data_IF_250700832044
#
_entry.id   IF_250700832044
#
_cell.length_a   1.000
_cell.length_b   1.000
_cell.length_c   1.000
_cell.angle_alpha   90.00
_cell.angle_beta   90.00
_cell.angle_gamma   90.00
#
_symmetry.space_group_name_H-M   'P 1'
#
loop_
_entity.id
_entity.type
_entity.pdbx_description
1 polymer ?
#
# COMPACT_ATOMS: atom_id res chain seq x y z
N UNK A 1 -47.72 -43.12 -11.21
CA UNK A 1 -47.15 -42.72 -12.52
C UNK A 1 -47.52 -41.21 -13.00
N UNK A 2 -47.02 -40.41 -12.05
CA UNK A 2 -46.91 -38.61 -11.90
C UNK A 2 -46.04 -38.15 -10.73
N UNK A 3 -44.48 -38.24 -11.02
CA UNK A 3 -44.37 -37.17 -10.05
C UNK A 3 -42.76 -37.67 -10.84
N UNK A 4 -42.35 -37.23 -12.05
CA UNK A 4 -41.25 -37.06 -12.41
C UNK A 4 -40.56 -35.71 -13.84
N UNK A 5 -41.82 -34.98 -13.16
CA UNK A 5 -41.65 -33.70 -14.29
C UNK A 5 -42.10 -32.55 -13.56
N UNK A 6 -41.27 -32.49 -11.93
CA UNK A 6 -41.73 -31.24 -11.38
C UNK A 6 -40.07 -31.00 -10.81
N UNK A 7 -39.18 -31.28 -11.36
CA UNK A 7 -37.96 -30.69 -10.91
C UNK A 7 -37.03 -30.30 -11.65
N UNK A 8 -37.76 -29.52 -12.93
CA UNK A 8 -36.80 -29.21 -13.70
C UNK A 8 -36.71 -27.60 -14.43
N UNK A 9 -37.72 -26.86 -13.20
CA UNK A 9 -37.81 -25.27 -13.56
C UNK A 9 -36.81 -24.41 -12.42
N UNK A 10 -35.98 -24.95 -11.69
CA UNK A 10 -35.42 -23.88 -11.76
C UNK A 10 -33.79 -23.74 -11.99
N UNK A 11 -34.04 -23.14 -13.29
CA UNK A 11 -32.62 -22.49 -14.02
C UNK A 11 -31.82 -21.99 -13.52
N UNK A 12 -30.88 -22.35 -12.79
CA UNK A 12 -29.41 -21.74 -12.35
C UNK A 12 -29.06 -20.56 -13.59
N UNK A 13 -29.85 -19.38 -13.76
CA UNK A 13 -28.94 -18.43 -14.40
C UNK A 13 -28.07 -18.36 -13.51
N UNK A 14 -26.75 -18.83 -14.38
CA UNK A 14 -25.22 -18.05 -13.72
C UNK A 14 -25.49 -16.74 -14.44
N UNK A 15 -25.80 -15.94 -12.92
CA UNK A 15 -25.23 -14.10 -13.38
C UNK A 15 -23.89 -14.57 -13.16
N UNK A 16 -23.32 -14.33 -15.07
CA UNK A 16 -21.89 -13.61 -14.87
C UNK A 16 -22.15 -12.36 -14.45
N UNK A 17 -22.22 -12.11 -13.13
CA UNK A 17 -21.37 -10.59 -12.17
C UNK A 17 -20.33 -10.16 -13.16
N UNK A 18 -20.28 -9.58 -14.39
CA UNK A 18 -19.78 -8.49 -14.81
C UNK A 18 -19.09 -7.75 -13.71
N UNK A 19 -18.06 -8.30 -13.30
CA UNK A 19 -17.29 -6.80 -12.16
C UNK A 19 -17.42 -5.59 -13.04
N UNK A 20 -18.09 -4.67 -12.24
CA UNK A 20 -17.85 -3.00 -12.75
C UNK A 20 -16.71 -3.15 -13.36
N UNK A 21 -16.04 -2.96 -14.34
CA UNK A 21 -14.99 -2.30 -14.89
C UNK A 21 -14.65 -0.96 -13.87
N UNK A 22 -14.18 -0.85 -12.51
CA UNK A 22 -13.80 0.22 -11.75
C UNK A 22 -12.62 1.00 -12.75
N UNK A 23 -12.93 2.03 -13.01
CA UNK A 23 -11.44 3.13 -13.53
C UNK A 23 -10.98 3.85 -12.63
N UNK A 24 -9.80 3.12 -12.49
CA UNK A 24 -8.62 3.35 -11.09
C UNK A 24 -7.65 4.44 -11.90
N UNK A 25 -8.43 5.38 -13.33
CA UNK A 25 -7.25 6.75 -14.06
C UNK A 25 -7.49 7.67 -13.34
N UNK A 26 -8.02 7.59 -12.17
CA UNK A 26 -8.29 8.82 -10.84
C UNK A 26 -7.38 9.10 -10.39
N UNK A 27 -6.83 7.77 -9.48
CA UNK A 27 -6.37 7.33 -8.51
C UNK A 27 -4.56 7.03 -8.95
N UNK A 28 -4.41 6.60 -10.09
CA UNK A 28 -3.00 6.25 -10.84
C UNK A 28 -2.83 6.86 -11.85
N UNK A 29 -1.61 7.67 -12.30
CA UNK A 29 -1.36 7.82 -13.11
C UNK A 29 -1.01 7.26 -14.22
N UNK A 30 -0.68 7.19 -15.25
CA UNK A 30 -0.77 6.12 -16.62
C UNK A 30 1.00 6.11 -16.45
N UNK A 31 1.37 6.65 -15.87
CA UNK A 31 3.00 6.70 -15.83
C UNK A 31 3.67 5.68 -14.57
N UNK A 32 2.59 5.45 -13.46
CA UNK A 32 3.51 4.46 -12.53
C UNK A 32 3.46 2.93 -13.08
N UNK A 33 4.74 2.46 -12.77
CA UNK A 33 5.10 1.07 -13.11
C UNK A 33 5.66 1.20 -14.32
N UNK A 34 6.10 2.41 -15.72
CA UNK A 34 5.85 1.93 -16.68
C UNK A 34 7.99 1.62 -16.64
N UNK A 35 8.76 2.26 -15.24
CA UNK A 35 9.80 2.48 -15.47
C UNK A 35 9.91 1.61 -13.99
N UNK A 36 11.54 1.56 -13.88
CA UNK A 36 12.25 1.26 -12.85
C UNK A 36 12.10 2.23 -11.54
N UNK A 37 11.88 2.02 -10.88
CA UNK A 37 11.34 2.64 -10.18
C UNK A 37 10.22 2.36 -8.37
N UNK A 38 10.47 3.08 -7.55
CA UNK A 38 9.71 2.83 -6.24
C UNK A 38 8.69 4.13 -5.94
N UNK A 39 7.30 3.62 -5.50
CA UNK A 39 6.53 4.65 -5.07
C UNK A 39 6.04 4.29 -4.10
N UNK A 40 4.90 5.10 -3.27
CA UNK A 40 4.63 4.63 -2.24
C UNK A 40 4.21 6.18 -1.98
N UNK A 41 2.77 5.73 -1.59
CA UNK A 41 1.62 6.27 -1.00
C UNK A 41 1.53 5.90 0.49
N UNK A 42 0.64 7.16 1.21
CA UNK A 42 -0.02 6.94 2.23
C UNK A 42 -1.04 7.18 2.03
N UNK A 43 -2.23 6.34 3.12
CA UNK A 43 -3.51 5.81 3.04
C UNK A 43 -4.34 7.66 3.64
N UNK A 44 -4.78 8.49 3.21
CA UNK A 44 -5.58 9.24 3.82
C UNK A 44 -6.60 9.79 3.16
N UNK A 45 -7.68 9.97 3.88
CA UNK A 45 -8.85 10.28 3.83
C UNK A 45 -9.77 8.80 2.52
N UNK A 46 -9.29 7.85 2.90
CA UNK A 46 -9.69 6.84 2.17
C UNK A 46 -8.97 6.59 0.71
N UNK A 47 -8.08 7.44 0.17
CA UNK A 47 -7.52 7.21 -1.21
C UNK A 47 -6.10 7.59 -0.95
N UNK A 48 -5.38 7.00 -1.68
CA UNK A 48 -3.65 6.81 -1.78
C UNK A 48 -3.15 8.45 -2.15
N UNK A 49 -2.35 9.14 -1.42
CA UNK A 49 -1.91 10.28 -1.28
C UNK A 49 0.07 9.94 -1.52
N UNK A 50 0.73 10.01 -2.70
CA UNK A 50 1.85 10.14 -3.27
C UNK A 50 3.01 10.78 -2.37
N UNK A 51 3.67 10.03 -1.93
CA UNK A 51 4.88 10.22 -1.05
C UNK A 51 5.94 11.01 -1.44
N UNK A 52 6.67 11.79 -1.69
CA UNK A 52 8.04 12.09 -2.23
C UNK A 52 8.58 11.29 -1.58
N UNK A 53 9.75 11.02 -2.65
CA UNK A 53 10.84 10.20 -2.83
C UNK A 53 12.06 10.60 -1.39
N UNK A 54 12.28 11.60 -0.86
CA UNK A 54 12.83 11.69 0.15
C UNK A 54 12.14 11.06 1.44
N UNK A 55 10.64 10.71 1.27
CA UNK A 55 10.47 10.33 3.09
C UNK A 55 10.02 9.18 2.45
N UNK A 56 10.46 8.17 1.75
CA UNK A 56 10.39 6.72 1.46
C UNK A 56 10.91 6.18 2.42
N UNK A 57 10.53 5.15 2.92
CA UNK A 57 11.30 4.14 4.28
C UNK A 57 11.05 4.96 5.67
N UNK A 58 10.22 6.19 5.66
CA UNK A 58 9.28 6.72 6.66
C UNK A 58 8.43 6.13 6.83
N UNK A 59 7.70 5.59 8.26
CA UNK A 59 6.51 4.61 8.01
C UNK A 59 6.08 5.20 9.82
N UNK A 60 4.67 5.83 10.10
CA UNK A 60 3.83 5.61 11.01
C UNK A 60 3.35 5.06 11.38
N UNK A 61 3.30 4.60 12.66
CA UNK A 61 2.26 3.33 13.13
C UNK A 61 1.22 3.45 13.59
N UNK A 62 0.32 5.00 13.66
CA UNK A 62 -1.18 4.75 13.41
C UNK A 62 -1.53 5.44 12.13
N UNK A 63 -0.94 4.38 10.55
CA UNK A 63 -1.12 4.63 9.71
C UNK A 63 -0.71 3.39 8.72
N UNK A 64 -0.96 3.83 7.39
CA UNK A 64 -0.91 2.28 6.72
C UNK A 64 -0.76 2.88 5.02
N UNK A 65 0.24 1.94 4.45
CA UNK A 65 0.87 2.67 3.07
C UNK A 65 0.45 1.52 1.75
N UNK A 66 0.89 1.77 0.72
CA UNK A 66 0.84 1.31 -0.31
C UNK A 66 2.32 1.47 -1.35
N UNK A 67 2.79 0.20 -1.73
CA UNK A 67 4.28 0.76 -2.28
C UNK A 67 4.26 -0.61 -3.73
N UNK A 68 4.76 0.10 -4.38
CA UNK A 68 4.93 -0.20 -5.40
C UNK A 68 6.55 -0.32 -5.70
N UNK A 69 7.26 -1.82 -5.87
CA UNK A 69 8.25 -1.68 -6.51
C UNK A 69 8.44 -2.01 -7.82
N UNK A 70 8.86 -2.07 -9.16
CA UNK A 70 8.85 -2.08 -10.55
C UNK A 70 10.62 -2.15 -10.55
N UNK A 71 10.74 -3.49 -11.12
CA UNK A 71 12.33 -3.85 -11.77
C UNK A 71 12.26 -4.33 -12.67
N UNK A 72 13.12 -2.96 -13.52
CA UNK A 72 14.00 -3.82 -15.03
C UNK A 72 14.68 -5.33 -14.72
N UNK A 73 14.56 -5.92 -15.54
CA UNK A 73 14.53 -7.25 -15.28
C UNK A 73 16.23 -7.19 -16.77
N UNK A 74 17.25 -7.84 -16.44
CA UNK A 74 18.07 -8.00 -17.57
C UNK A 74 17.47 -7.92 -19.21
N UNK A 75 16.14 -9.28 -19.11
CA UNK A 75 15.80 -9.30 -20.30
C UNK A 75 15.14 -7.83 -20.75
N UNK A 76 14.92 -6.71 -20.02
CA UNK A 76 14.49 -5.40 -20.56
C UNK A 76 12.63 -5.50 -20.07
N UNK A 77 12.36 -6.85 -19.95
CA UNK A 77 11.13 -6.72 -19.34
C UNK A 77 10.66 -5.96 -17.69
N UNK A 78 9.39 -5.51 -17.52
CA UNK A 78 9.65 -4.93 -15.86
C UNK A 78 8.78 -6.24 -15.04
N UNK A 79 9.09 -6.22 -13.55
CA UNK A 79 8.16 -6.94 -12.92
C UNK A 79 8.08 -6.52 -11.71
N UNK A 80 6.68 -6.57 -11.46
CA UNK A 80 6.06 -5.41 -10.18
C UNK A 80 5.85 -6.31 -8.85
N UNK A 81 6.13 -6.04 -7.77
CA UNK A 81 5.88 -6.14 -6.63
C UNK A 81 5.00 -4.83 -5.58
N UNK A 82 4.07 -5.95 -5.31
CA UNK A 82 2.81 -4.30 -4.83
C UNK A 82 2.57 -4.79 -3.27
N UNK A 83 3.05 -4.02 -2.05
CA UNK A 83 2.91 -4.08 -0.51
C UNK A 83 2.11 -3.58 -0.49
N UNK A 84 1.28 -3.83 0.84
CA UNK A 84 0.66 -3.12 1.49
C UNK A 84 0.77 -3.11 3.15
N UNK A 85 1.70 -1.90 3.99
CA UNK A 85 2.20 -1.99 5.18
C UNK A 85 1.17 -1.58 6.27
N UNK A 86 0.95 -2.29 7.22
CA UNK A 86 0.11 -1.95 8.25
C UNK A 86 0.26 -1.63 9.46
N UNK A 87 0.44 -0.28 9.83
CA UNK A 87 0.78 -0.02 11.20
C UNK A 87 0.38 -0.35 11.82
N UNK A 88 1.53 -0.52 13.30
CA UNK A 88 0.11 -1.00 14.63
C UNK A 88 -1.10 -0.92 15.55
N UNK A 89 -1.01 0.62 15.29
CA UNK A 89 -1.90 1.79 14.89
C UNK A 89 -2.62 2.23 14.82
N UNK A 90 -2.87 1.22 13.46
CA UNK A 90 -3.59 1.89 12.56
C UNK A 90 -5.20 1.42 12.16
N UNK A 91 -6.27 2.74 12.07
CA UNK A 91 -7.33 2.53 11.99
C UNK A 91 -7.62 1.34 10.95
N UNK A 92 -8.56 0.50 11.20
CA UNK A 92 -9.44 -0.65 10.44
C UNK A 92 -9.69 -0.68 8.99
N UNK A 93 -10.13 1.10 9.14
CA UNK A 93 -10.90 1.10 7.42
C UNK A 93 -9.53 1.80 6.50
N UNK A 94 -8.18 2.29 7.28
CA UNK A 94 -6.85 2.60 6.75
C UNK A 94 -6.06 1.34 6.00
N UNK A 95 -6.14 0.15 6.90
CA UNK A 95 -5.75 -1.10 6.96
C UNK A 95 -6.36 -1.55 5.51
N UNK A 96 -8.18 -1.48 5.40
CA UNK A 96 -8.77 -2.04 4.38
C UNK A 96 -8.28 -1.47 3.30
N UNK A 97 -8.58 0.06 3.94
CA UNK A 97 -8.37 1.02 2.14
C UNK A 97 -6.79 0.33 1.71
N UNK A 98 -5.79 0.34 2.64
CA UNK A 98 -4.51 -0.13 1.84
C UNK A 98 -4.54 -1.42 1.01
N UNK A 99 -5.24 -2.68 1.69
CA UNK A 99 -5.02 -3.53 0.93
C UNK A 99 -6.37 -3.53 -0.40
N UNK A 100 -7.27 -2.96 -0.13
CA UNK A 100 -8.19 -2.56 -1.73
C UNK A 100 -7.13 -2.11 -2.43
N UNK A 101 -6.97 -0.99 -2.18
CA UNK A 101 -6.31 -0.13 -3.10
C UNK A 101 -4.63 -0.99 -3.52
N UNK A 102 -4.40 -1.78 -2.90
CA UNK A 102 -3.34 -2.30 -3.15
C UNK A 102 -3.77 -3.64 -4.82
N UNK A 103 -4.98 -4.12 -4.57
CA UNK A 103 -5.67 -5.10 -5.58
C UNK A 103 -5.97 -4.01 -6.82
N UNK A 104 -6.20 -3.02 -6.65
CA UNK A 104 -6.68 -1.74 -7.14
C UNK A 104 -5.48 -1.58 -8.17
N UNK A 105 -4.60 -0.90 -7.81
CA UNK A 105 -3.18 -0.96 -8.28
C UNK A 105 -2.24 -2.38 -9.11
N UNK A 106 -2.70 -3.42 -8.70
CA UNK A 106 -2.66 -4.60 -9.11
C UNK A 106 -3.06 -4.56 -10.81
N UNK A 107 -5.07 -4.64 -10.52
CA UNK A 107 -5.61 -4.18 -11.72
C UNK A 107 -5.21 -3.31 -12.64
N UNK A 108 -5.08 -2.37 -12.64
CA UNK A 108 -4.54 -0.78 -13.54
C UNK A 108 -3.34 -1.19 -14.52
N UNK A 109 -2.58 -1.98 -13.62
CA UNK A 109 -1.07 -2.35 -14.00
C UNK A 109 -1.02 -3.14 -15.35
N UNK A 110 -2.32 -4.14 -15.06
CA UNK A 110 -2.49 -5.52 -15.43
C UNK A 110 -1.38 -6.25 -14.92
N UNK A 111 -0.60 -6.33 -13.93
CA UNK A 111 0.10 -7.15 -13.34
C UNK A 111 0.16 -8.71 -12.75
N UNK A 112 0.46 -9.32 -12.81
CA UNK A 112 0.41 -11.01 -12.51
C UNK A 112 0.45 -11.06 -10.87
N UNK A 113 1.57 -10.26 -10.39
CA UNK A 113 1.91 -10.77 -8.58
C UNK A 113 1.18 -10.78 -7.87
N UNK A 114 1.15 -11.20 -6.98
CA UNK A 114 0.35 -11.11 -5.46
C UNK A 114 0.69 -9.57 -5.03
N UNK A 115 -0.30 -8.79 -4.18
CA UNK A 115 -0.44 -8.37 -3.62
C UNK A 115 0.30 -8.91 -1.74
N UNK A 116 0.94 -8.08 -1.65
CA UNK A 116 1.89 -8.63 -0.15
C UNK A 116 1.87 -7.77 0.83
N UNK A 117 1.60 -8.35 1.72
CA UNK A 117 0.73 -7.75 3.67
C UNK A 117 2.14 -7.85 4.32
N UNK A 118 2.64 -6.49 4.66
CA UNK A 118 3.61 -6.19 5.78
C UNK A 118 3.25 -5.73 7.14
N UNK A 119 3.28 -6.12 8.06
CA UNK A 119 2.94 -5.52 9.31
C UNK A 119 4.26 -5.06 9.99
N UNK A 120 4.17 -3.99 10.93
CA UNK A 120 5.05 -3.40 11.31
C UNK A 120 5.40 -4.28 12.53
N UNK A 121 6.85 -4.38 12.11
CA UNK A 121 7.57 -5.76 13.22
C UNK A 121 7.37 -7.03 12.48
N UNK A 122 6.97 -7.22 11.65
CA UNK A 122 6.93 -8.67 11.14
C UNK A 122 7.25 -8.36 9.53
N UNK A 123 7.83 -7.22 9.08
CA UNK A 123 8.58 -6.95 7.70
C UNK A 123 8.99 -8.23 7.28
N UNK A 124 8.69 -8.43 6.17
CA UNK A 124 10.01 -9.55 5.13
C UNK A 124 11.24 -9.39 5.28
N UNK A 125 12.18 -9.59 4.68
CA UNK A 125 13.36 -9.20 4.14
C UNK A 125 13.13 -8.34 3.23
N UNK A 126 12.51 -9.58 2.36
CA UNK A 126 12.32 -8.78 0.58
C UNK A 126 11.47 -7.45 0.96
N UNK A 127 10.93 -7.20 1.76
CA UNK A 127 10.42 -5.56 1.95
C UNK A 127 11.63 -4.64 2.58
N UNK A 128 11.92 -5.30 3.52
CA UNK A 128 13.16 -4.25 4.36
C UNK A 128 14.14 -3.98 3.43
N UNK A 129 14.27 -4.68 2.42
CA UNK A 129 14.96 -4.20 1.21
C UNK A 129 15.52 -3.41 0.44
N UNK A 130 14.20 -2.80 0.31
CA UNK A 130 13.32 -2.01 -0.74
C UNK A 130 13.84 -0.48 -0.51
N UNK A 131 14.19 -0.38 0.97
CA UNK A 131 14.52 0.78 1.54
C UNK A 131 16.27 0.46 2.40
N UNK A 132 17.27 0.91 1.95
CA UNK A 132 18.67 1.03 2.00
C UNK A 132 18.63 0.56 3.69
N UNK A 133 19.66 -0.38 4.18
CA UNK A 133 19.36 -0.83 5.49
C UNK A 133 19.41 -0.13 6.83
N UNK A 134 20.07 1.00 6.30
CA UNK A 134 20.21 1.64 7.03
C UNK A 134 19.49 2.61 7.83
N UNK A 135 17.79 2.51 6.95
CA UNK A 135 17.17 3.90 7.06
C UNK A 135 15.87 3.48 7.92
N UNK A 136 15.46 1.87 7.16
CA UNK A 136 14.16 1.39 8.29
C UNK A 136 14.14 1.04 9.46
N UNK A 137 15.71 0.44 9.83
CA UNK A 137 15.73 0.22 11.30
C UNK A 137 15.69 1.55 12.50
N UNK A 138 16.02 2.35 11.62
CA UNK A 138 16.25 4.01 12.75
C UNK A 138 14.54 4.96 12.71
N UNK A 139 13.88 4.75 11.52
CA UNK A 139 12.90 5.38 11.34
C UNK A 139 11.44 4.78 11.84
N UNK A 140 10.99 3.65 11.53
CA UNK A 140 9.72 3.37 12.46
C UNK A 140 9.59 4.12 13.70
N UNK A 141 9.33 5.45 13.52
CA UNK A 141 9.12 6.48 14.72
C UNK A 141 7.89 6.16 15.54
N UNK A 142 8.10 5.66 16.54
CA UNK A 142 7.16 5.52 17.43
C UNK A 142 6.99 6.94 17.68
N UNK A 143 5.55 7.27 18.09
CA UNK A 143 5.07 8.89 18.20
C UNK A 143 6.39 9.41 19.88
N UNK A 144 6.63 8.49 20.28
CA UNK A 144 7.58 9.36 20.89
C UNK A 144 9.19 9.60 20.92
N UNK A 145 9.53 9.34 19.61
CA UNK A 145 10.52 10.10 19.15
C UNK A 145 10.09 11.77 18.38
N UNK A 146 9.32 11.55 17.97
CA UNK A 146 8.92 13.21 17.52
C UNK A 146 8.91 13.97 18.72
N UNK A 147 8.63 13.44 19.46
CA UNK A 147 7.93 14.93 20.48
C UNK A 147 9.39 14.83 20.69
N UNK A 148 10.49 14.14 21.42
CA UNK A 148 11.83 14.73 21.42
C UNK A 148 12.38 15.88 20.88
N UNK A 149 12.39 15.39 19.85
CA UNK A 149 12.84 16.56 18.78
C UNK A 149 11.87 17.73 19.10
N UNK A 150 10.97 17.81 18.98
CA UNK A 150 9.87 19.14 19.42
C UNK A 150 10.38 19.85 20.82
N UNK A 151 11.19 19.31 21.81
CA UNK A 151 11.07 19.61 23.13
C UNK A 151 12.40 20.22 22.87
N UNK A 152 14.01 19.68 22.16
CA UNK A 152 14.97 20.23 21.94
C UNK A 152 14.87 21.83 21.19
N UNK A 153 13.96 22.23 20.13
CA UNK A 153 13.63 22.91 19.57
C UNK A 153 13.12 24.02 19.91
N UNK A 154 12.36 24.03 21.14
CA UNK A 154 11.66 24.58 22.06
C UNK A 154 12.17 24.92 22.91
N UNK A 155 13.08 23.79 23.93
CA UNK A 155 13.82 24.73 24.76
C UNK A 155 15.22 25.50 23.94
N UNK A 156 15.73 25.42 22.58
CA UNK A 156 16.60 26.03 21.87
C UNK A 156 16.32 27.49 21.52
N UNK A 157 15.08 27.16 21.10
CA UNK A 157 13.99 28.69 20.59
C UNK A 157 14.70 29.67 22.10
N UNK A 158 13.57 29.02 23.39
CA UNK A 158 13.71 29.74 24.77
C UNK A 158 14.97 30.43 25.13
N UNK A 159 16.01 29.37 24.57
CA UNK A 159 17.78 29.88 25.23
C UNK A 159 18.32 30.86 24.34
N UNK A 160 17.53 31.31 23.10
CA UNK A 160 17.62 32.12 22.12
C UNK A 160 17.13 33.49 22.39
N UNK A 161 16.42 33.46 23.67
CA UNK A 161 14.95 34.41 23.59
C UNK A 161 15.88 35.13 25.09
N UNK A 162 17.12 34.58 25.95
CA UNK A 162 17.17 35.13 26.85
C UNK A 162 18.78 35.93 26.73
#
# INVERSE_FOLDING_TARGET
MMLRHLVKLVGRKKLAKQKPRLDYSDVFDDEIGSCDNLWMWEIENFYPALIDPKEHGQFYEADSYLILKTTREPSGSLTHAIYYWIGEKTSLDKAMCAAVHAVNLRNHLGASCRTIREEMNDESDEFLELFSEEIVRRFILTVQECNQDFMWLKKLLLLKSL
#
